data_IF_670217657213
#
_entry.id   IF_670217657213
#
_cell.length_a   1.000
_cell.length_b   1.000
_cell.length_c   1.000
_cell.angle_alpha   90.00
_cell.angle_beta   90.00
_cell.angle_gamma   90.00
#
_symmetry.space_group_name_H-M   'P 1'
#
loop_
_entity.id
_entity.type
_entity.pdbx_description
1 polymer ?
#
# COMPACT_ATOMS: atom_id res chain seq x y z
N UNK A 1 23.62 -9.01 -19.06
CA UNK A 1 23.66 -10.51 -18.50
C UNK A 1 22.33 -10.86 -17.67
N UNK A 2 21.77 -11.52 -17.80
CA UNK A 2 20.74 -12.37 -17.52
C UNK A 2 20.73 -13.37 -16.52
N UNK A 3 20.68 -13.23 -15.02
CA UNK A 3 21.01 -13.60 -14.08
C UNK A 3 19.59 -15.02 -14.35
N UNK A 4 20.05 -16.62 -14.36
CA UNK A 4 18.93 -17.42 -13.77
C UNK A 4 19.26 -17.48 -12.99
N UNK A 5 17.90 -17.12 -11.52
CA UNK A 5 17.46 -17.69 -10.72
C UNK A 5 16.67 -18.97 -10.43
N UNK A 6 17.69 -19.06 -9.60
CA UNK A 6 16.65 -21.25 -8.84
C UNK A 6 15.65 -21.07 -8.55
N UNK A 7 14.13 -22.24 -8.90
CA UNK A 7 13.40 -21.96 -8.52
C UNK A 7 12.69 -21.51 -6.98
N UNK A 8 13.81 -22.13 -6.05
CA UNK A 8 14.47 -21.93 -4.87
C UNK A 8 14.84 -20.38 -4.77
N UNK A 9 15.85 -19.41 -5.39
CA UNK A 9 15.80 -18.59 -5.35
C UNK A 9 14.73 -17.43 -5.49
N UNK A 10 13.76 -17.74 -6.52
CA UNK A 10 12.83 -16.52 -6.27
C UNK A 10 11.66 -16.83 -5.64
N UNK A 11 11.56 -18.32 -5.09
CA UNK A 11 10.80 -18.55 -3.90
C UNK A 11 11.20 -17.85 -2.44
N UNK A 12 12.29 -18.04 -2.26
CA UNK A 12 12.77 -17.52 -0.83
C UNK A 12 13.13 -15.47 -1.25
N UNK A 13 12.97 -14.85 -2.14
CA UNK A 13 12.69 -13.34 -2.58
C UNK A 13 11.25 -13.22 -2.64
N UNK A 14 10.50 -13.77 -2.73
CA UNK A 14 9.47 -13.61 -2.54
C UNK A 14 8.80 -13.95 -0.99
N UNK A 15 9.19 -14.92 -0.35
CA UNK A 15 8.88 -14.94 0.95
C UNK A 15 9.61 -13.59 1.67
N UNK A 16 10.52 -13.32 1.13
CA UNK A 16 11.35 -12.14 2.03
C UNK A 16 10.50 -10.85 1.82
N UNK A 17 10.13 -10.56 0.69
CA UNK A 17 9.05 -9.65 0.34
C UNK A 17 7.87 -9.12 0.98
N UNK A 18 7.38 -10.74 1.21
CA UNK A 18 6.16 -10.71 1.92
C UNK A 18 5.78 -10.77 2.81
N UNK A 19 6.99 -11.26 4.13
CA UNK A 19 7.13 -11.53 5.34
C UNK A 19 7.63 -9.39 5.67
N UNK A 20 8.67 -8.92 4.71
CA UNK A 20 8.87 -7.74 4.95
C UNK A 20 8.00 -6.95 4.94
N UNK A 21 6.66 -6.70 3.91
CA UNK A 21 5.66 -6.13 3.62
C UNK A 21 4.93 -6.10 4.72
N UNK A 22 4.89 -7.44 5.61
CA UNK A 22 4.02 -7.54 7.18
C UNK A 22 4.47 -6.94 7.90
N UNK A 23 5.84 -7.18 8.05
CA UNK A 23 6.15 -6.74 9.55
C UNK A 23 6.16 -5.05 9.08
N UNK A 24 6.32 -4.36 8.16
CA UNK A 24 6.41 -2.93 8.31
C UNK A 24 4.75 -2.36 8.11
N UNK A 25 4.18 -3.23 7.60
CA UNK A 25 2.70 -3.05 7.77
C UNK A 25 2.60 -2.86 9.22
N UNK A 26 2.25 -4.12 10.18
CA UNK A 26 1.69 -4.41 11.17
C UNK A 26 2.50 -3.35 12.31
N UNK A 27 3.57 -2.81 12.29
CA UNK A 27 4.32 -1.25 12.35
C UNK A 27 3.48 -0.70 12.47
N UNK A 28 3.27 -0.23 11.12
CA UNK A 28 2.83 0.76 10.83
C UNK A 28 1.32 1.44 11.08
N UNK A 29 0.71 0.07 10.83
CA UNK A 29 -0.67 -0.10 11.42
C UNK A 29 -1.10 0.11 12.85
N UNK A 30 0.01 -0.47 13.97
CA UNK A 30 -0.18 -0.27 14.84
C UNK A 30 -0.09 0.89 15.59
N UNK A 31 1.03 1.80 14.86
CA UNK A 31 0.98 3.29 15.09
C UNK A 31 -0.10 3.92 15.14
N UNK A 32 -0.49 3.70 13.80
CA UNK A 32 -1.54 4.55 13.36
C UNK A 32 -2.82 4.16 14.08
N UNK A 33 -3.31 3.30 14.74
CA UNK A 33 -3.93 3.02 15.81
C UNK A 33 -4.24 4.08 17.14
N UNK A 34 -2.72 4.11 17.42
CA UNK A 34 -2.32 4.85 18.42
C UNK A 34 -2.69 5.79 18.18
N UNK A 35 -2.58 6.77 16.93
CA UNK A 35 -2.80 8.28 16.76
C UNK A 35 -4.59 8.82 16.47
N UNK A 36 -5.19 7.16 16.29
CA UNK A 36 -6.58 7.61 16.09
C UNK A 36 -7.08 7.20 17.57
N UNK A 37 -7.11 6.63 18.25
CA UNK A 37 -6.54 6.33 19.56
C UNK A 37 -6.82 7.98 20.56
N UNK A 38 -5.76 8.39 19.63
CA UNK A 38 -5.29 9.56 20.65
C UNK A 38 -6.03 11.06 20.09
N UNK A 39 -6.49 10.91 18.96
CA UNK A 39 -7.34 11.54 18.53
C UNK A 39 -6.87 12.21 17.21
N UNK A 40 -6.25 12.41 16.52
CA UNK A 40 -4.98 13.13 16.28
C UNK A 40 -5.15 12.64 14.88
N UNK A 41 -5.53 11.44 14.57
CA UNK A 41 -6.15 10.73 12.75
C UNK A 41 -7.12 10.49 12.82
N UNK A 42 -8.44 10.72 11.83
CA UNK A 42 -9.56 9.99 11.77
C UNK A 42 -9.26 8.84 11.03
N UNK A 43 -10.32 7.87 11.43
CA UNK A 43 -10.36 6.82 10.88
C UNK A 43 -10.77 6.43 9.38
N UNK A 44 -10.59 5.68 8.47
CA UNK A 44 -11.37 6.02 7.23
C UNK A 44 -13.06 5.43 7.42
N UNK A 45 -13.30 4.91 8.04
CA UNK A 45 -14.98 4.13 8.22
C UNK A 45 -14.94 4.89 9.64
N UNK A 46 -16.16 5.49 10.22
CA UNK A 46 -16.73 6.16 11.39
C UNK A 46 -16.91 5.05 12.13
N UNK A 47 -17.28 3.58 11.46
CA UNK A 47 -18.08 2.44 12.57
C UNK A 47 -16.89 1.29 11.80
N UNK A 48 -16.19 0.99 12.46
CA UNK A 48 -15.51 -0.27 11.82
C UNK A 48 -15.62 -1.68 11.49
N UNK A 49 -17.05 -1.75 12.63
CA UNK A 49 -17.67 -2.95 12.42
C UNK A 49 -18.75 -3.16 11.30
N UNK A 50 -19.06 -2.00 10.44
CA UNK A 50 -20.27 -2.61 9.70
C UNK A 50 -19.39 -2.96 8.80
N UNK A 51 -20.55 -3.92 8.11
CA UNK A 51 -19.95 -4.67 7.10
C UNK A 51 -20.05 -4.11 5.93
N UNK A 52 -20.74 -3.14 5.80
CA UNK A 52 -21.19 -2.05 4.80
C UNK A 52 -20.00 -1.40 4.00
N UNK A 53 -18.70 -1.45 4.76
CA UNK A 53 -17.53 -0.95 4.60
C UNK A 53 -16.95 -2.09 3.77
N UNK A 54 -17.12 -3.16 3.55
CA UNK A 54 -16.22 -4.43 2.82
C UNK A 54 -17.22 -3.65 1.14
N UNK A 55 -18.35 -3.55 1.15
CA UNK A 55 -18.94 -3.41 -0.16
C UNK A 55 -18.87 -2.01 -0.42
N UNK A 56 -18.44 -1.13 0.25
CA UNK A 56 -17.80 0.34 -0.04
C UNK A 56 -16.95 0.20 -0.92
N UNK A 57 -15.90 -0.67 0.05
CA UNK A 57 -14.20 -0.72 -0.25
C UNK A 57 -13.86 -1.48 -1.61
N UNK A 58 -14.65 -2.92 -1.81
CA UNK A 58 -14.86 -3.66 -3.19
C UNK A 58 -15.42 -2.69 -4.31
N UNK A 59 -16.18 -1.66 -3.80
CA UNK A 59 -17.07 -0.53 -5.31
C UNK A 59 -15.75 0.49 -5.95
N UNK A 60 -15.16 0.99 -4.33
CA UNK A 60 -14.25 1.95 -4.76
C UNK A 60 -13.09 1.68 -5.36
N UNK A 61 -12.58 0.38 -4.84
CA UNK A 61 -11.90 -0.37 -5.90
C UNK A 61 -11.93 -0.35 -7.83
N UNK A 62 -12.97 -1.17 -7.64
CA UNK A 62 -13.77 -1.18 -9.05
C UNK A 62 -13.65 0.27 -9.76
N UNK A 63 -14.15 1.38 -9.18
CA UNK A 63 -14.48 2.67 -9.41
C UNK A 63 -13.12 3.00 -9.68
N UNK A 64 -11.82 3.06 -8.74
CA UNK A 64 -10.64 3.59 -9.04
C UNK A 64 -10.01 3.07 -10.81
N UNK A 65 -9.82 1.43 -10.27
CA UNK A 65 -9.73 0.88 -11.77
C UNK A 65 -10.09 0.64 -13.05
N UNK A 66 -11.53 1.21 -12.98
CA UNK A 66 -12.20 2.07 -14.38
C UNK A 66 -11.56 3.24 -14.60
N UNK A 67 -11.86 3.68 -13.85
CA UNK A 67 -10.71 4.97 -13.93
C UNK A 67 -9.64 4.85 -13.92
N UNK A 68 -8.75 4.23 -13.88
CA UNK A 68 -7.36 4.01 -14.17
C UNK A 68 -7.10 3.30 -15.51
N UNK A 69 -8.13 2.26 -16.03
CA UNK A 69 -8.52 1.91 -17.55
C UNK A 69 -8.50 3.15 -18.57
N UNK A 70 -9.20 3.92 -18.21
CA UNK A 70 -9.75 4.97 -18.95
C UNK A 70 -8.76 5.71 -19.10
N UNK A 71 -7.63 6.13 -18.05
CA UNK A 71 -6.15 7.18 -18.56
C UNK A 71 -4.95 6.45 -19.20
N UNK A 72 -5.11 4.54 -18.95
CA UNK A 72 -4.52 3.97 -20.11
C UNK A 72 -5.02 3.96 -21.41
N UNK A 73 -6.35 4.47 -21.48
CA UNK A 73 -6.81 4.41 -22.93
C UNK A 73 -6.00 5.86 -23.80
N UNK A 74 -6.16 7.06 -23.02
CA UNK A 74 -6.05 7.85 -23.16
C UNK A 74 -4.71 8.20 -23.31
N UNK A 75 -3.91 8.12 -21.92
CA UNK A 75 -2.77 9.13 -22.12
C UNK A 75 -1.74 8.10 -21.37
N UNK A 76 -1.38 7.08 -21.63
CA UNK A 76 0.10 5.89 -20.72
C UNK A 76 1.04 6.95 -20.05
N UNK A 77 1.07 7.38 -20.53
CA UNK A 77 2.62 8.42 -19.69
C UNK A 77 1.77 9.23 -18.02
N UNK A 78 0.59 9.30 -18.22
CA UNK A 78 0.10 10.06 -16.41
C UNK A 78 -0.10 8.46 -15.96
N UNK A 79 -0.08 6.96 -16.20
CA UNK A 79 0.69 6.34 -15.50
C UNK A 79 1.77 6.33 -14.19
N UNK A 80 2.80 6.73 -15.07
CA UNK A 80 3.71 7.56 -14.25
C UNK A 80 3.69 8.07 -13.42
N UNK A 81 2.97 9.36 -13.50
CA UNK A 81 2.59 10.49 -12.46
C UNK A 81 1.82 9.35 -11.09
N UNK A 82 0.64 9.25 -11.79
CA UNK A 82 -0.10 8.22 -10.95
C UNK A 82 0.48 7.19 -9.84
N UNK A 83 1.41 6.33 -10.43
CA UNK A 83 2.14 5.61 -9.69
C UNK A 83 3.50 5.95 -8.78
N UNK A 84 3.71 6.90 -9.26
CA UNK A 84 4.42 8.03 -8.54
C UNK A 84 3.69 8.73 -7.35
N UNK A 85 2.94 9.24 -7.18
CA UNK A 85 2.37 9.76 -6.28
C UNK A 85 1.43 8.76 -5.20
N UNK A 86 1.09 7.59 -6.17
CA UNK A 86 0.48 5.91 -5.12
C UNK A 86 1.42 6.10 -4.34
N UNK A 87 2.75 5.78 -4.61
CA UNK A 87 4.27 5.40 -4.10
C UNK A 87 4.21 6.75 -2.98
N UNK A 88 4.56 7.79 -2.99
CA UNK A 88 4.88 8.74 -2.47
C UNK A 88 3.84 9.12 -1.56
N UNK A 89 2.44 9.35 -1.66
CA UNK A 89 1.39 9.14 -0.15
C UNK A 89 1.57 8.07 0.47
N UNK A 90 1.63 6.61 0.42
CA UNK A 90 1.78 5.74 1.10
C UNK A 90 2.58 5.21 1.86
N UNK A 91 4.22 5.53 1.01
CA UNK A 91 5.52 5.79 2.02
C UNK A 91 5.43 6.59 2.88
N UNK A 92 4.72 7.91 2.13
CA UNK A 92 5.04 8.98 3.82
C UNK A 92 4.66 8.12 4.94
N UNK A 93 3.05 7.79 4.65
CA UNK A 93 2.65 7.58 5.59
C UNK A 93 3.78 6.14 6.65
N UNK A 94 3.91 5.41 6.14
CA UNK A 94 5.28 4.51 6.87
C UNK A 94 6.48 5.08 7.03
N UNK A 95 7.04 6.18 6.76
CA UNK A 95 8.25 6.81 7.40
C UNK A 95 7.60 8.13 8.35
N UNK A 96 6.97 8.75 8.12
CA UNK A 96 5.70 9.85 9.28
C UNK A 96 5.72 8.83 10.53
N UNK A 97 5.66 7.67 10.73
CA UNK A 97 5.83 6.75 12.06
C UNK A 97 6.75 6.07 12.38
N UNK A 98 7.68 5.83 11.48
CA UNK A 98 9.19 5.12 11.34
C UNK A 98 9.88 6.57 12.14
N UNK A 99 10.12 7.39 11.93
CA UNK A 99 10.32 8.95 12.33
C UNK A 99 9.95 10.34 12.86
N UNK A 100 8.59 9.72 13.50
CA UNK A 100 7.77 10.98 14.31
C UNK A 100 7.58 12.07 14.70
N UNK A 101 9.44 11.89 15.87
CA UNK A 101 10.20 13.17 16.22
C UNK A 101 10.55 14.17 15.39
N UNK A 102 10.83 13.71 13.88
CA UNK A 102 10.81 15.00 12.71
C UNK A 102 9.94 15.13 12.23
N UNK A 103 9.54 16.44 12.01
CA UNK A 103 8.44 16.97 11.27
C UNK A 103 8.80 17.12 9.69
N UNK A 104 8.10 16.59 8.58
CA UNK A 104 8.41 16.80 7.28
C UNK A 104 9.02 15.90 7.07
N UNK A 105 10.42 15.06 7.89
CA UNK A 105 11.42 13.98 7.59
C UNK A 105 10.32 12.85 6.56
N UNK A 106 9.36 12.27 6.65
CA UNK A 106 8.83 10.91 6.30
C UNK A 106 8.49 11.73 4.90
N UNK A 107 7.94 12.45 4.65
CA UNK A 107 7.22 13.07 3.40
C UNK A 107 8.57 13.26 2.00
N UNK A 108 10.14 14.15 2.56
CA UNK A 108 11.27 13.57 2.38
C UNK A 108 11.62 12.61 2.11
N UNK A 109 11.41 11.65 2.54
CA UNK A 109 12.26 10.37 2.17
C UNK A 109 11.40 9.63 1.45
N UNK A 110 10.51 10.06 1.36
CA UNK A 110 9.47 9.32 0.52
C UNK A 110 9.39 9.73 -0.80
N UNK A 111 9.76 10.95 -1.00
CA UNK A 111 9.91 11.66 -2.02
C UNK A 111 11.69 11.42 -2.57
N UNK A 112 12.35 11.23 -1.81
CA UNK A 112 13.78 10.52 -1.81
C UNK A 112 13.69 9.14 -2.88
N UNK A 113 12.81 7.81 -2.19
CA UNK A 113 12.12 7.05 -2.06
C UNK A 113 11.67 6.60 -3.73
N UNK A 114 10.97 7.49 -3.98
CA UNK A 114 9.96 7.71 -5.04
C UNK A 114 10.84 8.18 -6.62
N UNK A 115 11.35 9.26 -6.03
CA UNK A 115 12.55 9.72 -7.15
C UNK A 115 13.83 8.65 -7.56
N UNK A 116 13.74 7.74 -6.70
CA UNK A 116 15.04 6.99 -6.74
C UNK A 116 14.72 5.71 -7.92
N UNK A 117 13.25 5.16 -7.32
CA UNK A 117 12.63 4.03 -7.96
C UNK A 117 12.71 4.81 -9.00
N UNK A 118 11.87 5.75 -9.80
CA UNK A 118 11.85 6.55 -11.02
C UNK A 118 13.46 6.72 -11.50
N UNK A 119 14.21 6.66 -10.73
CA UNK A 119 15.82 7.13 -11.50
C UNK A 119 16.41 6.48 -11.52
N UNK A 120 16.48 5.24 -13.11
CA UNK A 120 17.27 4.27 -13.82
C UNK A 120 16.25 3.32 -12.97
N UNK A 121 14.95 2.56 -13.30
CA UNK A 121 14.52 1.76 -12.58
C UNK A 121 14.94 0.32 -12.88
N UNK A 122 15.52 -0.18 -11.71
CA UNK A 122 15.65 -1.88 -11.48
C UNK A 122 14.86 -2.60 -10.70
N UNK A 123 14.84 -3.78 -10.61
CA UNK A 123 13.62 -4.54 -9.95
C UNK A 123 13.63 -4.60 -8.62
N UNK A 124 15.29 -4.05 -8.26
CA UNK A 124 15.59 -4.27 -6.38
C UNK A 124 14.78 -2.86 -6.25
N UNK A 125 14.91 -1.95 -6.88
CA UNK A 125 14.75 -0.37 -6.35
C UNK A 125 13.07 -0.27 -6.75
N UNK A 126 12.31 -1.12 -7.50
CA UNK A 126 11.15 -1.37 -8.03
C UNK A 126 9.97 -2.32 -6.60
N UNK A 127 11.27 -3.36 -6.29
CA UNK A 127 10.60 -4.02 -5.30
C UNK A 127 10.19 -3.39 -4.08
N UNK A 128 11.58 -2.34 -3.43
CA UNK A 128 11.90 -2.10 -2.03
C UNK A 128 10.99 -0.98 -2.04
N UNK A 129 10.77 0.30 -2.61
CA UNK A 129 9.55 1.11 -2.95
C UNK A 129 8.12 0.62 -3.15
N UNK A 130 8.19 -0.74 -3.87
CA UNK A 130 6.87 -1.40 -3.68
C UNK A 130 6.10 -1.96 -1.88
N UNK A 131 7.47 -2.58 -1.73
CA UNK A 131 7.26 -3.14 0.17
C UNK A 131 6.79 -2.28 0.77
N UNK A 132 7.78 -1.63 0.50
CA UNK A 132 7.13 0.45 2.01
C UNK A 132 5.55 0.90 1.33
N UNK A 133 5.60 0.91 0.20
CA UNK A 133 4.24 2.07 -0.27
C UNK A 133 3.23 1.00 -0.21
N UNK A 134 3.31 -0.41 -0.31
CA UNK A 134 2.03 -1.31 0.07
C UNK A 134 2.08 -1.42 1.38
N UNK A 135 3.09 -1.33 2.66
CA UNK A 135 2.70 -1.83 3.88
C UNK A 135 2.29 -0.56 4.19
N UNK A 136 2.57 0.90 3.80
CA UNK A 136 1.80 1.86 4.13
C UNK A 136 -0.29 1.89 3.74
N UNK A 137 -0.35 2.01 2.45
CA UNK A 137 -1.56 1.20 2.47
C UNK A 137 -2.66 0.70 3.25
N UNK A 138 -1.80 -0.87 3.25
CA UNK A 138 -2.21 -1.99 3.63
C UNK A 138 -2.27 -1.66 5.74
N UNK A 139 -1.51 -0.72 5.93
CA UNK A 139 -1.67 -0.33 7.26
C UNK A 139 -2.77 0.93 7.48
N UNK A 140 -2.97 1.24 6.78
CA UNK A 140 -4.94 2.59 6.42
C UNK A 140 -5.24 1.61 6.28
N UNK A 141 -5.78 0.60 5.36
CA UNK A 141 -6.93 -0.06 5.34
C UNK A 141 -6.98 -1.39 6.41
N UNK A 142 -5.97 -2.08 6.94
CA UNK A 142 -5.97 -3.03 7.68
C UNK A 142 -6.61 -2.30 9.20
N UNK A 143 -6.02 -1.06 9.33
CA UNK A 143 -6.29 -0.48 10.82
C UNK A 143 -7.81 0.02 10.75
N UNK A 144 -8.45 0.27 9.67
CA UNK A 144 -9.74 0.99 9.34
C UNK A 144 -11.04 0.06 9.44
N UNK A 145 -10.57 -1.28 9.21
CA UNK A 145 -11.76 -2.34 9.71
C UNK A 145 -11.81 -3.56 10.79
N UNK A 146 -12.78 -3.78 11.52
CA UNK A 146 -12.58 -4.89 12.61
C UNK A 146 -12.69 -6.25 11.52
N UNK A 147 -12.51 -6.97 12.35
CA UNK A 147 -12.11 -8.51 11.64
C UNK A 147 -13.30 -8.93 11.08
N UNK A 148 -14.39 -9.03 11.39
CA UNK A 148 -15.35 -9.44 10.77
C UNK A 148 -15.78 -8.80 9.50
N UNK A 149 -15.34 -7.23 9.08
CA UNK A 149 -15.87 -6.75 7.83
C UNK A 149 -13.93 -6.80 6.98
N UNK A 150 -12.90 -7.16 7.27
CA UNK A 150 -11.96 -7.00 6.53
C UNK A 150 -12.15 -8.75 6.12
N UNK A 151 -12.62 -9.89 6.70
CA UNK A 151 -12.84 -11.12 6.48
C UNK A 151 -13.85 -11.12 5.05
N UNK A 152 -15.40 -10.20 5.01
CA UNK A 152 -16.24 -10.41 3.95
C UNK A 152 -15.18 -9.62 2.95
N UNK A 153 -14.81 -8.57 3.07
CA UNK A 153 -13.85 -7.96 1.72
C UNK A 153 -12.54 -8.83 1.35
N UNK A 154 -11.90 -9.55 2.10
CA UNK A 154 -11.22 -10.45 1.66
C UNK A 154 -12.01 -11.56 0.34
N UNK A 155 -13.15 -12.26 1.12
CA UNK A 155 -13.92 -13.17 0.56
C UNK A 155 -14.69 -12.26 -0.73
N UNK A 156 -15.07 -11.66 -0.58
CA UNK A 156 -15.24 -10.60 -2.04
C UNK A 156 -14.70 -10.29 -3.05
N UNK A 157 -13.16 -10.32 -2.99
CA UNK A 157 -12.47 -9.90 -3.84
C UNK A 157 -11.75 -10.80 -4.12
N UNK A 158 -11.47 -12.21 -3.49
CA UNK A 158 -11.65 -13.84 -3.69
C UNK A 158 -12.46 -13.66 -5.08
N UNK A 159 -13.71 -13.47 -4.89
CA UNK A 159 -14.93 -14.40 -5.57
C UNK A 159 -15.15 -13.58 -7.26
N UNK A 160 -14.32 -12.00 -6.62
CA UNK A 160 -14.59 -11.09 -7.72
C UNK A 160 -13.23 -12.10 -8.68
N UNK A 161 -11.88 -12.06 -8.27
CA UNK A 161 -11.02 -12.13 -9.28
C UNK A 161 -11.05 -14.10 -9.29
N UNK A 162 -11.81 -14.63 -9.19
CA UNK A 162 -11.98 -16.03 -9.60
C UNK A 162 -13.36 -15.97 -11.00
N UNK A 163 -13.80 -14.85 -10.84
CA UNK A 163 -15.02 -15.17 -12.19
C UNK A 163 -14.32 -14.25 -13.16
#
# INVERSE_FOLDING_TARGET
MIFQFSKNQVFIVLMTIFVATQIIGLYTASQYILYINAGELTPMFDNPNDIGNSFLMVFYILAVTAVLILVIKYKKSFLKVIEALAIFFTASIVFDFAFPWVLGLGEVLALILTAWKMFRPTHFKQNVALVISISGAGAVIGSSFAILPILVFMLLLSIYDFI
#
